data_IF_011673360745
#
_entry.id   IF_011673360745
#
_cell.length_a   1.000
_cell.length_b   1.000
_cell.length_c   1.000
_cell.angle_alpha   90.00
_cell.angle_beta   90.00
_cell.angle_gamma   90.00
#
_symmetry.space_group_name_H-M   'P 1'
#
loop_
_entity.id
_entity.type
_entity.pdbx_description
1 polymer ?
#
# COMPACT_ATOMS: atom_id res chain seq x y z
N UNK A 1 3.27 -14.18 -9.49
CA UNK A 1 2.29 -15.09 -9.00
C UNK A 1 1.66 -14.93 -7.93
N UNK A 2 0.88 -14.32 -7.17
CA UNK A 2 -0.20 -14.41 -5.91
C UNK A 2 -0.04 -15.30 -5.24
N UNK A 3 0.58 -14.99 -3.83
CA UNK A 3 0.82 -16.89 -3.10
C UNK A 3 0.41 -16.01 -1.79
N UNK A 4 -0.02 -16.91 -0.44
CA UNK A 4 0.39 -16.66 0.51
C UNK A 4 1.64 -17.89 1.19
N UNK A 5 2.16 -17.16 1.99
CA UNK A 5 3.03 -18.27 3.15
C UNK A 5 2.96 -17.92 4.54
N UNK A 6 2.95 -18.92 5.36
CA UNK A 6 2.67 -19.65 6.74
C UNK A 6 4.11 -18.91 7.06
N UNK A 7 4.39 -18.41 8.38
CA UNK A 7 5.69 -18.44 8.79
C UNK A 7 5.52 -18.84 10.22
N UNK A 8 5.62 -20.16 10.33
CA UNK A 8 5.21 -20.14 11.65
C UNK A 8 5.88 -20.64 12.03
N UNK A 9 6.70 -21.51 12.94
CA UNK A 9 7.96 -21.98 14.04
C UNK A 9 7.93 -22.01 14.80
N UNK A 10 9.33 -21.92 15.87
CA UNK A 10 9.50 -21.68 17.26
C UNK A 10 9.24 -20.12 17.40
N UNK A 11 9.96 -19.85 16.50
CA UNK A 11 10.61 -18.11 16.59
C UNK A 11 9.18 -16.75 15.84
N UNK A 12 8.68 -17.65 14.77
CA UNK A 12 7.99 -16.65 14.23
C UNK A 12 6.34 -17.11 14.19
N UNK A 13 5.85 -16.43 14.18
CA UNK A 13 4.30 -16.67 13.76
C UNK A 13 3.34 -15.51 13.18
N UNK A 14 2.99 -15.90 11.86
CA UNK A 14 2.38 -14.80 10.64
C UNK A 14 2.60 -15.24 9.63
N UNK A 15 2.85 -14.13 8.51
CA UNK A 15 2.90 -15.07 7.37
C UNK A 15 3.43 -13.75 6.48
N UNK A 16 3.51 -14.25 5.01
CA UNK A 16 4.15 -13.74 4.14
C UNK A 16 2.88 -13.33 3.20
N UNK A 17 2.68 -12.50 2.12
CA UNK A 17 1.61 -12.53 1.23
C UNK A 17 2.84 -11.83 0.06
N UNK A 18 2.58 -12.47 -0.94
CA UNK A 18 3.42 -11.84 -2.55
C UNK A 18 2.07 -11.68 -3.05
N UNK A 19 2.11 -10.24 -3.78
CA UNK A 19 1.15 -9.60 -4.79
C UNK A 19 1.42 -10.13 -6.29
N UNK A 20 0.49 -9.71 -7.30
CA UNK A 20 0.40 -10.00 -8.72
C UNK A 20 1.92 -8.97 -8.58
N UNK A 21 2.31 -7.84 -8.65
CA UNK A 21 3.43 -6.99 -8.90
C UNK A 21 4.68 -7.57 -8.37
N UNK A 22 4.25 -8.91 -7.80
CA UNK A 22 5.84 -9.11 -7.06
C UNK A 22 6.27 -8.41 -5.68
N UNK A 23 5.83 -7.78 -4.86
CA UNK A 23 5.89 -6.92 -3.98
C UNK A 23 5.39 -8.35 -2.66
N UNK A 24 5.98 -8.31 -1.76
CA UNK A 24 5.75 -9.14 -0.50
C UNK A 24 5.71 -8.67 0.34
N UNK A 25 4.96 -8.67 1.59
CA UNK A 25 4.65 -7.99 2.92
C UNK A 25 4.68 -9.36 3.41
N UNK A 26 4.96 -8.69 4.91
CA UNK A 26 5.25 -9.68 5.78
C UNK A 26 4.59 -9.52 7.39
N UNK A 27 3.40 -10.07 8.09
CA UNK A 27 2.59 -10.08 8.92
C UNK A 27 2.99 -10.60 9.88
N UNK A 28 3.88 -10.27 11.21
CA UNK A 28 3.98 -10.93 12.28
C UNK A 28 3.40 -10.60 13.44
N UNK A 29 3.01 -11.75 14.42
CA UNK A 29 2.86 -11.38 15.62
C UNK A 29 3.36 -12.40 16.56
N UNK A 30 4.74 -13.02 16.29
CA UNK A 30 5.06 -13.12 17.65
C UNK A 30 6.14 -12.54 18.91
N UNK A 31 6.52 -13.03 19.81
CA UNK A 31 6.58 -12.48 20.78
C UNK A 31 7.96 -11.24 20.80
N UNK A 32 8.27 -11.68 19.89
CA UNK A 32 9.63 -11.13 19.56
C UNK A 32 9.47 -9.57 18.82
N UNK A 33 8.07 -9.64 17.87
CA UNK A 33 8.14 -8.59 17.39
C UNK A 33 7.08 -7.42 18.01
N UNK A 34 7.03 -6.19 17.60
CA UNK A 34 6.63 -5.06 17.98
C UNK A 34 4.92 -5.20 17.21
N UNK A 35 4.64 -6.23 18.27
CA UNK A 35 2.80 -6.27 18.69
C UNK A 35 2.95 -6.88 19.96
N UNK A 36 1.27 -6.90 20.02
CA UNK A 36 0.76 -7.50 21.50
C UNK A 36 0.56 -8.68 21.27
N UNK A 37 1.45 -9.55 20.57
CA UNK A 37 0.68 -11.39 20.07
C UNK A 37 0.10 -11.60 19.36
N UNK A 38 -0.38 -10.33 18.36
CA UNK A 38 -1.34 -10.77 17.17
C UNK A 38 -2.50 -10.82 18.08
N UNK A 39 -2.75 -10.41 19.40
CA UNK A 39 -4.62 -9.63 19.82
C UNK A 39 -4.82 -8.72 19.48
N UNK A 40 -4.47 -7.81 19.16
CA UNK A 40 -4.99 -6.45 18.28
C UNK A 40 -3.92 -5.95 17.12
N UNK A 41 -2.69 -5.98 18.01
CA UNK A 41 -1.56 -5.26 16.69
C UNK A 41 -0.47 -6.51 16.19
N UNK A 42 -0.38 -6.36 14.76
CA UNK A 42 0.61 -6.50 14.41
C UNK A 42 2.06 -5.83 13.61
N UNK A 43 3.44 -6.45 13.72
CA UNK A 43 4.72 -6.00 12.89
C UNK A 43 4.08 -6.46 11.66
N UNK A 44 4.63 -5.39 10.90
CA UNK A 44 4.55 -5.17 9.33
C UNK A 44 6.00 -4.87 8.62
N UNK A 45 6.13 -5.70 7.57
CA UNK A 45 7.43 -5.80 6.94
C UNK A 45 6.97 -5.34 5.27
N UNK A 46 7.87 -5.08 4.47
CA UNK A 46 7.90 -5.06 3.18
C UNK A 46 9.23 -4.76 2.26
N UNK A 47 8.98 -6.07 0.89
CA UNK A 47 9.86 -5.90 0.21
C UNK A 47 9.66 -6.09 -1.13
N UNK A 48 10.34 -5.10 -2.09
CA UNK A 48 10.04 -5.41 -3.69
C UNK A 48 10.61 -6.94 -4.03
N UNK A 49 9.89 -7.10 -5.41
CA UNK A 49 10.76 -8.02 -6.12
C UNK A 49 12.36 -8.12 -6.44
N UNK A 50 12.64 -6.77 -5.91
CA UNK A 50 14.36 -6.84 -6.19
C UNK A 50 14.85 -7.54 -4.67
N UNK A 51 14.05 -7.80 -3.89
CA UNK A 51 15.00 -7.96 -2.03
C UNK A 51 14.44 -6.29 -1.53
N UNK A 52 14.64 -5.73 -2.24
CA UNK A 52 14.76 -4.68 -1.76
C UNK A 52 13.45 -4.19 0.14
N UNK A 53 13.75 -3.55 0.49
CA UNK A 53 13.04 -3.68 1.63
C UNK A 53 12.47 -1.79 1.77
N UNK A 54 10.93 -1.93 1.64
CA UNK A 54 10.49 -0.76 1.71
C UNK A 54 10.10 0.33 2.86
N UNK A 55 10.38 1.24 3.18
CA UNK A 55 9.84 2.21 4.12
C UNK A 55 8.89 2.44 4.32
N UNK A 56 8.48 1.87 5.88
CA UNK A 56 6.77 1.74 6.28
C UNK A 56 6.24 2.90 7.00
N UNK A 57 7.07 3.33 7.18
CA UNK A 57 7.35 5.07 8.37
C UNK A 57 8.25 6.02 8.21
N UNK A 58 8.55 6.78 8.25
CA UNK A 58 9.37 8.04 8.09
C UNK A 58 10.97 7.86 8.51
N UNK A 59 11.18 6.90 8.82
CA UNK A 59 12.33 6.62 9.37
C UNK A 59 12.94 5.13 9.43
N UNK A 60 11.98 4.20 8.99
CA UNK A 60 12.03 2.92 9.68
C UNK A 60 11.59 1.98 8.33
N UNK A 61 11.99 0.46 8.08
CA UNK A 61 11.18 -0.06 7.40
C UNK A 61 10.58 -1.26 7.96
N UNK A 62 10.05 -1.33 9.07
CA UNK A 62 9.70 -2.13 10.20
C UNK A 62 8.47 -0.98 10.38
N UNK A 63 7.13 -1.21 10.01
CA UNK A 63 5.74 -0.67 11.03
C UNK A 63 5.51 -1.77 12.29
N UNK A 64 5.78 -1.15 13.38
CA UNK A 64 5.29 -1.90 14.67
C UNK A 64 3.74 -1.67 15.24
N UNK A 65 3.13 -2.39 15.87
CA UNK A 65 2.13 -2.37 16.36
C UNK A 65 0.58 -1.62 15.92
N UNK A 66 0.66 -2.60 14.30
CA UNK A 66 -0.49 -1.98 13.54
C UNK A 66 -1.45 -2.52 13.59
N UNK A 67 -2.45 -2.27 13.54
CA UNK A 67 -4.59 -2.41 13.62
C UNK A 67 -4.31 -3.11 12.59
N UNK A 68 -5.14 -3.99 12.60
CA UNK A 68 -5.85 -4.40 11.24
C UNK A 68 -6.14 -3.68 10.56
N UNK A 69 -6.89 -2.06 10.76
CA UNK A 69 -6.97 -1.67 9.50
C UNK A 69 -5.82 -1.24 8.88
N UNK A 70 -5.10 -0.65 9.71
CA UNK A 70 -3.40 -0.52 9.31
C UNK A 70 -2.50 -1.36 8.13
N UNK A 71 -2.83 -2.01 8.88
CA UNK A 71 -2.50 -3.85 8.38
C UNK A 71 -3.29 -3.76 6.93
N UNK A 72 -4.23 -3.46 6.61
CA UNK A 72 -4.95 -3.53 5.57
C UNK A 72 -4.38 -2.12 4.60
N UNK A 73 -4.37 -0.92 5.20
CA UNK A 73 -3.93 0.10 4.20
C UNK A 73 -2.61 -0.08 3.43
N UNK A 74 -1.62 -0.87 4.75
CA UNK A 74 -0.25 -0.93 4.13
C UNK A 74 -0.40 -2.28 2.97
N UNK A 75 -0.98 -3.56 3.07
CA UNK A 75 -1.48 -4.21 1.84
C UNK A 75 -1.43 -3.73 0.90
N UNK A 76 -2.88 -2.45 0.72
CA UNK A 76 -3.17 -2.00 -0.32
C UNK A 76 -2.24 -1.23 -0.67
N UNK A 77 -1.86 -0.11 -0.52
CA UNK A 77 -0.21 0.31 -0.85
C UNK A 77 1.13 -0.17 -1.28
N UNK A 78 1.41 -1.69 -1.00
CA UNK A 78 2.24 -2.40 -1.97
C UNK A 78 1.88 -2.95 -2.51
N UNK A 79 -0.04 -3.47 -2.41
CA UNK A 79 -0.25 -4.39 -3.73
C UNK A 79 -0.55 -3.67 -4.76
N UNK A 80 -0.45 -2.16 -4.61
CA UNK A 80 -0.51 -0.83 -6.19
C UNK A 80 0.97 -0.37 -6.47
N UNK A 81 1.66 -0.67 -6.02
CA UNK A 81 3.33 -0.96 -6.61
C UNK A 81 3.39 -0.88 -8.04
N UNK A 82 3.92 -0.06 -8.59
CA UNK A 82 4.28 -0.33 -9.86
C UNK A 82 3.14 -0.06 -10.42
N UNK A 83 2.19 -0.41 -10.37
CA UNK A 83 0.47 0.09 -11.16
C UNK A 83 0.60 1.52 -11.55
N UNK A 84 0.47 1.82 -12.81
CA UNK A 84 -0.43 2.79 -13.07
C UNK A 84 -1.70 3.74 -12.33
N UNK A 85 -2.07 4.21 -11.86
CA UNK A 85 -3.41 4.93 -11.29
C UNK A 85 -4.35 4.77 -12.30
N UNK A 86 -5.64 3.65 -12.09
CA UNK A 86 -6.61 3.67 -13.11
C UNK A 86 -7.56 4.40 -12.94
N UNK A 87 -7.85 5.39 -13.52
CA UNK A 87 -8.57 6.63 -13.34
C UNK A 87 -10.15 5.93 -13.62
N UNK A 88 -11.47 6.59 -13.01
CA UNK A 88 -12.47 5.69 -13.38
C UNK A 88 -13.01 6.36 -14.57
N UNK A 89 -14.07 6.19 -15.59
CA UNK A 89 -14.52 6.74 -16.87
C UNK A 89 -15.32 7.92 -16.17
N UNK A 90 -15.93 8.21 -14.76
CA UNK A 90 -16.28 9.23 -14.77
C UNK A 90 -15.35 10.16 -13.87
N UNK A 91 -14.38 9.87 -13.75
CA UNK A 91 -12.74 10.66 -13.10
C UNK A 91 -12.02 11.09 -14.45
N UNK A 92 -12.31 10.58 -15.91
CA UNK A 92 -11.86 11.18 -17.21
C UNK A 92 -12.93 11.83 -17.23
N UNK A 93 -14.25 11.78 -17.31
CA UNK A 93 -14.99 12.84 -17.53
C UNK A 93 -15.12 14.13 -16.82
N UNK A 94 -15.23 14.03 -15.44
CA UNK A 94 -14.91 15.22 -14.86
C UNK A 94 -13.47 16.23 -14.97
N UNK A 95 -12.41 15.12 -15.02
CA UNK A 95 -10.86 16.23 -15.44
C UNK A 95 -11.42 16.47 -17.03
N UNK A 96 -12.11 16.36 -17.96
CA UNK A 96 -11.83 16.67 -19.39
C UNK A 96 -12.90 18.11 -19.07
N UNK A 97 -14.19 17.78 -18.97
CA UNK A 97 -14.88 18.95 -18.23
C UNK A 97 -14.36 20.25 -17.78
N UNK A 98 -13.63 20.05 -16.57
CA UNK A 98 -12.74 20.74 -15.95
C UNK A 98 -11.74 21.39 -17.08
N UNK A 99 -11.20 21.13 -17.70
CA UNK A 99 -10.06 21.55 -18.44
C UNK A 99 -11.10 22.15 -19.68
N UNK A 100 -12.09 21.57 -19.75
CA UNK A 100 -12.71 22.50 -21.20
C UNK A 100 -13.18 23.80 -19.96
N UNK A 101 -13.97 23.82 -19.05
CA UNK A 101 -14.44 24.84 -18.61
C UNK A 101 -12.87 25.50 -18.10
N UNK A 102 -11.78 25.44 -18.04
CA UNK A 102 -10.93 26.45 -17.76
C UNK A 102 -10.54 27.40 -19.06
N UNK A 103 -10.27 26.61 -19.87
CA UNK A 103 -10.12 26.84 -21.09
C UNK A 103 -11.11 27.97 -22.05
N UNK A 104 -12.56 28.16 -21.61
CA UNK A 104 -13.51 28.97 -21.99
C UNK A 104 -13.24 29.77 -21.26
N UNK A 105 -13.17 30.24 -20.05
CA UNK A 105 -12.84 30.81 -19.14
C UNK A 105 -11.65 31.94 -19.61
N UNK A 106 -10.48 31.22 -19.68
CA UNK A 106 -9.32 32.29 -20.58
C UNK A 106 -9.56 32.85 -21.79
N UNK A 107 -10.38 32.55 -22.30
CA UNK A 107 -10.86 32.61 -23.67
C UNK A 107 -11.74 33.65 -23.62
N UNK A 108 -12.42 33.99 -22.76
CA UNK A 108 -13.34 35.09 -22.68
C UNK A 108 -12.50 36.19 -22.01
N UNK A 109 -12.02 35.86 -21.36
CA UNK A 109 -10.55 37.03 -20.55
C UNK A 109 -10.15 37.63 -21.70
N UNK A 110 -9.62 36.88 -22.44
CA UNK A 110 -8.65 37.08 -23.30
C UNK A 110 -9.49 38.33 -24.60
N UNK A 111 -10.48 38.11 -24.74
CA UNK A 111 -11.48 38.50 -26.03
C UNK A 111 -12.16 39.99 -25.16
N UNK A 112 -12.27 39.48 -23.79
CA UNK A 112 -12.69 41.42 -22.73
C UNK A 112 -11.30 42.09 -23.18
#
# INVERSE_FOLDING_TARGET
MSKFRATQNEYNNGFHITFKNGYIVSVQFNKSSYSDGGETTAEITAWGPDGKWMKLSEHDDVRGWCSPDEVLEVMNMVASQGSKPKMSTLGMLRLALYIALTASVIIILIKA
#
